data_IF_607250635080
#
_entry.id   IF_607250635080
#
_cell.length_a   1.000
_cell.length_b   1.000
_cell.length_c   1.000
_cell.angle_alpha   90.00
_cell.angle_beta   90.00
_cell.angle_gamma   90.00
#
_symmetry.space_group_name_H-M   'P 1'
#
loop_
_entity.id
_entity.type
_entity.pdbx_description
1 polymer ?
#
# COMPACT_ATOMS: atom_id res chain seq x y z
N UNK A 1 4.85 -13.13 20.25
CA UNK A 1 4.12 -12.67 18.94
C UNK A 1 4.71 -12.35 17.86
N UNK A 2 4.88 -13.21 16.97
CA UNK A 2 5.48 -12.43 15.34
C UNK A 2 4.78 -10.98 14.82
N UNK A 3 5.64 -10.07 14.48
CA UNK A 3 5.75 -9.23 14.08
C UNK A 3 5.14 -9.39 12.75
N UNK A 4 4.03 -8.68 12.17
CA UNK A 4 3.95 -8.81 10.58
C UNK A 4 4.75 -7.92 9.84
N UNK A 5 5.79 -8.15 9.05
CA UNK A 5 6.03 -6.99 8.11
C UNK A 5 5.39 -5.71 7.95
N UNK A 6 5.43 -4.68 8.10
CA UNK A 6 4.73 -3.47 7.70
C UNK A 6 5.08 -2.69 6.43
N UNK A 7 4.10 -2.57 6.00
CA UNK A 7 3.89 -2.52 4.11
C UNK A 7 3.06 -1.06 3.80
N UNK A 8 3.19 -0.33 2.94
CA UNK A 8 2.53 -0.02 1.56
C UNK A 8 2.65 -0.87 0.61
N UNK A 9 2.00 -0.17 -0.58
CA UNK A 9 1.91 -1.07 -1.66
C UNK A 9 2.89 -0.49 -2.97
N UNK A 10 3.58 -0.13 -2.33
CA UNK A 10 5.42 -0.21 -3.18
C UNK A 10 6.68 -0.24 -2.44
N UNK A 11 6.07 -0.83 -0.72
CA UNK A 11 7.33 -1.44 -0.42
C UNK A 11 7.09 -1.63 1.24
N UNK A 12 7.92 -2.10 1.97
CA UNK A 12 7.44 -2.64 3.15
C UNK A 12 9.45 -2.99 4.19
N UNK A 13 9.31 -2.69 5.08
CA UNK A 13 10.22 -2.79 5.73
C UNK A 13 10.38 -4.53 6.32
N UNK A 14 11.37 -4.71 6.20
CA UNK A 14 11.61 -6.19 6.99
C UNK A 14 11.22 -6.20 8.29
N UNK A 15 11.04 -7.28 9.17
CA UNK A 15 10.59 -7.56 10.48
C UNK A 15 11.53 -7.04 11.73
N UNK A 16 12.23 -6.93 11.32
CA UNK A 16 13.61 -6.04 12.31
C UNK A 16 13.84 -4.48 12.24
N UNK A 17 13.35 -3.85 10.70
CA UNK A 17 13.02 -3.11 9.95
C UNK A 17 14.58 -2.57 10.09
N UNK A 18 15.28 -3.04 9.83
CA UNK A 18 16.97 -2.46 9.51
C UNK A 18 17.06 -2.72 7.73
N UNK A 19 16.19 -3.47 6.94
CA UNK A 19 16.17 -3.25 5.74
C UNK A 19 14.29 -2.80 4.96
N UNK A 20 14.52 -1.78 3.95
CA UNK A 20 13.45 -1.83 3.35
C UNK A 20 13.52 -2.54 1.85
N UNK A 21 12.48 -3.37 1.48
CA UNK A 21 12.06 -3.38 -0.10
C UNK A 21 11.15 -2.78 -0.96
N UNK A 22 11.86 -2.49 -1.95
CA UNK A 22 10.51 -1.47 -2.80
C UNK A 22 10.60 -1.75 -4.22
N UNK A 23 9.63 -1.11 -5.04
CA UNK A 23 9.52 -1.21 -6.08
C UNK A 23 9.88 -0.11 -6.60
N UNK A 24 10.40 0.07 -7.85
CA UNK A 24 10.63 1.65 -8.36
C UNK A 24 9.98 1.20 -10.14
N UNK A 25 8.93 1.66 -10.43
CA UNK A 25 8.25 2.08 -12.36
C UNK A 25 8.00 3.65 -12.19
N UNK A 26 8.69 4.46 -11.60
CA UNK A 26 8.44 5.89 -12.05
C UNK A 26 10.14 6.64 -12.69
N UNK A 27 10.01 7.64 -13.22
CA UNK A 27 11.19 8.51 -13.57
C UNK A 27 12.53 7.98 -14.29
N UNK A 28 12.28 6.77 -14.71
CA UNK A 28 13.08 6.08 -15.15
C UNK A 28 13.97 5.37 -14.64
N UNK A 29 13.65 4.97 -13.13
CA UNK A 29 14.21 4.05 -12.63
C UNK A 29 13.36 2.46 -12.54
N UNK A 30 14.10 1.52 -12.88
CA UNK A 30 13.20 0.27 -12.89
C UNK A 30 13.79 -0.73 -11.75
N UNK A 31 12.80 -1.38 -11.68
CA UNK A 31 12.99 -2.98 -10.78
C UNK A 31 12.39 -3.02 -9.23
N UNK A 32 13.31 -3.86 -8.79
CA UNK A 32 13.25 -4.39 -7.39
C UNK A 32 14.38 -3.98 -6.64
N UNK A 33 14.14 -3.27 -5.32
CA UNK A 33 15.40 -2.88 -4.39
C UNK A 33 14.88 -3.24 -3.00
N UNK A 34 16.66 -3.56 -2.53
CA UNK A 34 16.58 -3.44 -0.74
C UNK A 34 17.64 -2.56 -0.36
N UNK A 35 17.38 -1.80 0.28
CA UNK A 35 17.89 -0.48 0.87
C UNK A 35 18.48 -1.24 2.56
N UNK A 36 19.56 -1.28 2.84
CA UNK A 36 19.99 -1.38 4.58
C UNK A 36 20.16 0.32 5.00
N UNK A 37 19.17 0.12 6.21
CA UNK A 37 19.21 1.81 6.84
C UNK A 37 19.67 2.39 7.45
N UNK A 38 20.64 1.25 8.23
CA UNK A 38 22.11 1.82 8.78
C UNK A 38 22.52 2.70 7.85
N UNK A 39 23.06 2.44 6.48
CA UNK A 39 23.94 2.23 5.75
C UNK A 39 23.95 3.00 4.27
N UNK A 40 22.31 3.12 3.96
CA UNK A 40 21.82 3.66 2.91
C UNK A 40 22.45 2.73 1.71
N UNK A 41 22.79 1.91 2.00
CA UNK A 41 23.22 0.72 0.91
C UNK A 41 22.52 0.59 -0.02
N UNK A 42 22.10 0.56 -1.15
CA UNK A 42 21.03 -0.33 -2.06
C UNK A 42 21.60 -1.37 -2.39
N UNK A 43 21.00 -2.39 -2.72
CA UNK A 43 21.43 -4.17 -4.01
C UNK A 43 19.80 -4.34 -4.23
N UNK A 44 20.30 -4.01 -5.59
CA UNK A 44 19.32 -4.50 -6.90
C UNK A 44 18.79 -6.20 -6.98
N UNK A 45 17.42 -6.70 -6.84
CA UNK A 45 16.99 -8.15 -7.42
C UNK A 45 17.62 -8.23 -8.50
N UNK A 46 18.26 -9.48 -8.26
CA UNK A 46 18.36 -10.45 -9.39
C UNK A 46 17.00 -10.99 -10.26
N UNK A 47 16.79 -9.73 -10.84
CA UNK A 47 15.37 -9.81 -11.97
C UNK A 47 15.51 -10.86 -12.73
N UNK A 48 14.88 -11.89 -13.46
CA UNK A 48 14.89 -12.88 -14.93
C UNK A 48 15.04 -11.43 -16.44
N UNK A 49 15.83 -11.91 -16.62
CA UNK A 49 15.90 -11.09 -18.37
C UNK A 49 14.63 -10.39 -19.01
N UNK A 50 13.42 -10.74 -19.15
CA UNK A 50 12.30 -10.92 -18.99
C UNK A 50 11.83 -9.82 -17.99
N UNK A 51 12.05 -9.33 -16.95
CA UNK A 51 11.55 -8.05 -15.78
C UNK A 51 12.78 -7.21 -15.67
N UNK A 52 13.69 -7.27 -16.88
CA UNK A 52 14.83 -6.30 -16.20
C UNK A 52 14.75 -4.64 -16.43
N UNK A 53 13.80 -4.70 -17.71
CA UNK A 53 13.68 -3.66 -17.97
C UNK A 53 11.86 -2.82 -17.74
N UNK A 54 11.22 -3.67 -16.54
CA UNK A 54 10.26 -3.72 -15.86
C UNK A 54 9.99 -2.46 -15.14
N UNK A 55 8.62 -1.89 -14.60
CA UNK A 55 8.39 -1.20 -14.07
C UNK A 55 7.52 -1.87 -13.02
N UNK A 56 8.29 -1.51 -11.67
CA UNK A 56 7.56 -2.67 -10.67
C UNK A 56 7.04 -1.05 -9.30
N UNK A 57 5.69 -0.85 -10.09
CA UNK A 57 4.98 -0.16 -9.03
C UNK A 57 4.36 -0.41 -8.07
N UNK A 58 4.20 -1.99 -7.92
CA UNK A 58 3.73 -2.33 -6.32
C UNK A 58 3.98 -3.45 -6.32
N UNK A 59 4.58 -3.32 -4.63
CA UNK A 59 4.97 -4.51 -4.05
C UNK A 59 4.35 -4.90 -2.68
N UNK A 60 4.19 -5.81 -2.38
CA UNK A 60 3.76 -6.25 -1.17
C UNK A 60 4.80 -7.39 0.02
N UNK A 61 4.76 -7.78 1.14
CA UNK A 61 5.45 -8.29 1.71
C UNK A 61 4.37 -9.45 1.78
N UNK A 62 4.85 -10.70 1.74
CA UNK A 62 4.32 -12.05 2.18
C UNK A 62 4.70 -12.50 3.39
N UNK A 63 3.58 -13.67 3.59
CA UNK A 63 3.82 -13.83 5.29
C UNK A 63 4.87 -14.12 5.80
N UNK A 64 5.82 -14.88 4.82
CA UNK A 64 7.16 -15.20 5.23
C UNK A 64 7.91 -14.54 5.31
N UNK A 65 7.74 -13.11 4.27
CA UNK A 65 9.05 -12.13 4.47
C UNK A 65 9.58 -11.91 3.22
N UNK A 66 9.25 -12.93 1.90
CA UNK A 66 9.35 -12.56 0.49
C UNK A 66 8.29 -11.27 -0.22
N UNK A 67 9.26 -11.02 -1.08
CA UNK A 67 8.32 -9.63 -2.06
C UNK A 67 7.68 -10.21 -2.84
N UNK A 68 6.29 -10.05 -2.68
CA UNK A 68 5.39 -10.16 -3.89
C UNK A 68 5.13 -8.76 -4.42
N UNK A 69 4.83 -9.02 -6.05
CA UNK A 69 4.87 -7.55 -7.12
C UNK A 69 4.58 -8.11 -8.24
N UNK A 70 4.42 -7.22 -8.86
CA UNK A 70 3.45 -6.60 -10.15
C UNK A 70 4.75 -6.77 -11.25
N UNK A 71 4.84 -7.29 -12.31
CA UNK A 71 4.72 -7.01 -13.76
C UNK A 71 4.37 -7.97 -14.71
N UNK A 72 4.41 -7.42 -15.49
CA UNK A 72 3.76 -8.65 -16.98
C UNK A 72 2.47 -8.86 -16.60
N UNK A 73 1.40 -8.20 -16.31
CA UNK A 73 0.04 -8.70 -16.28
C UNK A 73 0.37 -10.12 -15.43
N UNK A 74 1.11 -9.95 -14.21
CA UNK A 74 0.99 -11.36 -13.53
C UNK A 74 1.81 -10.53 -12.38
N UNK A 75 1.48 -11.26 -11.11
CA UNK A 75 2.24 -11.44 -9.72
C UNK A 75 3.40 -12.72 -9.57
N UNK A 76 4.75 -11.73 -9.31
CA UNK A 76 5.39 -12.18 -9.21
C UNK A 76 6.10 -12.83 -7.58
N UNK A 77 6.94 -13.30 -7.67
CA UNK A 77 8.03 -13.10 -5.91
C UNK A 77 9.17 -13.51 -5.79
N UNK A 78 10.06 -12.59 -5.34
CA UNK A 78 11.21 -12.80 -5.36
C UNK A 78 11.52 -12.90 -3.37
N UNK A 79 12.00 -14.16 -3.23
CA UNK A 79 12.57 -14.72 -2.30
C UNK A 79 14.33 -14.98 -2.02
N UNK A 80 14.83 -13.43 -1.09
CA UNK A 80 16.18 -13.09 -1.10
C UNK A 80 16.92 -14.39 -0.84
N UNK A 81 18.31 -14.47 -1.54
CA UNK A 81 19.04 -16.21 -0.96
C UNK A 81 18.79 -17.15 -1.43
N UNK A 82 17.74 -17.68 -2.31
CA UNK A 82 16.93 -18.80 -2.62
C UNK A 82 17.95 -19.45 -3.79
N UNK A 83 18.02 -20.15 -4.31
CA UNK A 83 18.90 -20.74 -5.72
C UNK A 83 17.77 -20.63 -6.70
N UNK A 84 16.77 -20.23 -6.65
CA UNK A 84 15.53 -19.43 -8.15
C UNK A 84 15.08 -18.22 -7.12
N UNK A 85 15.30 -17.42 -7.25
CA UNK A 85 14.99 -16.09 -5.86
C UNK A 85 13.58 -15.51 -6.86
N UNK A 86 13.81 -15.43 -8.15
CA UNK A 86 12.65 -15.17 -8.34
C UNK A 86 12.03 -16.14 -9.18
N UNK A 87 10.18 -16.32 -9.13
CA UNK A 87 9.38 -17.37 -9.80
C UNK A 87 8.03 -16.25 -9.82
N UNK A 88 7.38 -16.65 -11.20
CA UNK A 88 5.95 -16.15 -11.89
C UNK A 88 4.70 -17.21 -10.64
N UNK A 89 4.08 -16.43 -9.78
CA UNK A 89 2.74 -16.59 -9.11
C UNK A 89 1.86 -17.04 -10.09
N UNK A 90 0.87 -15.96 -10.27
CA UNK A 90 -0.04 -16.33 -11.32
C UNK A 90 -0.25 -14.88 -12.29
N UNK A 91 -0.89 -15.01 -13.13
CA UNK A 91 -1.50 -14.02 -13.74
C UNK A 91 -2.43 -13.15 -13.01
N UNK A 92 -2.56 -11.82 -13.49
CA UNK A 92 -3.13 -10.34 -12.96
C UNK A 92 -4.85 -11.01 -13.61
N UNK A 93 -4.94 -11.50 -14.58
CA UNK A 93 -6.33 -11.40 -15.45
C UNK A 93 -7.43 -12.30 -14.29
N UNK A 94 -8.46 -11.93 -14.91
CA UNK A 94 -8.91 -10.88 -15.41
C UNK A 94 -8.80 -9.29 -15.07
N UNK A 95 -8.27 -9.39 -14.09
CA UNK A 95 -7.65 -8.08 -13.74
C UNK A 95 -6.93 -7.49 -15.28
N UNK A 96 -7.44 -6.31 -15.83
CA UNK A 96 -6.27 -5.96 -17.03
C UNK A 96 -5.69 -4.63 -16.07
N UNK A 97 -3.92 -4.07 -16.81
CA UNK A 97 -3.47 -3.07 -16.09
C UNK A 97 -3.29 -3.12 -14.62
N UNK A 98 -3.14 -4.28 -13.84
CA UNK A 98 -3.29 -4.33 -12.49
C UNK A 98 -2.10 -3.18 -12.20
N UNK A 99 -2.45 -2.14 -10.94
CA UNK A 99 -1.92 -1.00 -10.39
C UNK A 99 -1.31 -1.21 -9.49
N UNK A 100 -2.26 -1.97 -7.76
CA UNK A 100 -2.04 -2.17 -7.29
C UNK A 100 -1.90 -3.51 -6.25
N UNK A 101 -1.18 -4.27 -5.54
CA UNK A 101 -1.39 -5.46 -4.87
C UNK A 101 -1.16 -5.50 -3.87
N UNK A 102 -2.05 -6.13 -2.58
CA UNK A 102 -1.31 -6.42 -1.63
C UNK A 102 -2.31 -7.62 -1.00
N UNK A 103 -1.04 -8.48 0.11
CA UNK A 103 -1.36 -9.57 0.80
C UNK A 103 -2.11 -9.31 2.29
N UNK A 104 -2.84 -10.57 2.61
CA UNK A 104 -3.55 -10.68 3.77
C UNK A 104 -2.38 -11.39 4.67
N UNK A 105 -1.99 -10.88 5.40
CA UNK A 105 -0.93 -11.38 6.08
C UNK A 105 -1.55 -12.29 7.58
N UNK A 106 -2.76 -11.95 8.00
CA UNK A 106 -3.53 -12.16 9.05
C UNK A 106 -3.42 -13.37 9.25
N UNK A 107 -2.79 -14.66 10.04
CA UNK A 107 -2.63 -15.45 10.22
C UNK A 107 -4.31 -16.27 10.93
N UNK A 108 -4.81 -17.30 10.64
CA UNK A 108 -6.49 -17.96 10.80
C UNK A 108 -7.33 -17.48 10.42
N UNK A 109 -7.48 -16.80 9.35
CA UNK A 109 -8.27 -15.89 9.03
C UNK A 109 -8.82 -16.94 7.46
N UNK A 110 -10.08 -16.53 6.99
CA UNK A 110 -10.70 -17.42 5.30
C UNK A 110 -9.52 -16.68 4.75
N UNK A 111 -8.83 -15.69 4.54
CA UNK A 111 -8.14 -15.04 4.03
C UNK A 111 -6.53 -15.09 4.08
N UNK A 112 -6.24 -15.91 5.09
CA UNK A 112 -4.68 -15.82 5.19
C UNK A 112 -4.26 -16.01 3.50
N UNK A 113 -2.89 -15.46 3.48
CA UNK A 113 -2.41 -15.39 2.15
C UNK A 113 -2.95 -14.90 0.90
N UNK A 114 -4.42 -14.45 1.51
CA UNK A 114 -5.02 -14.29 -0.79
C UNK A 114 -4.26 -12.74 -0.52
N UNK A 115 -3.99 -13.11 -2.13
CA UNK A 115 -3.68 -11.54 -3.22
C UNK A 115 -4.80 -11.35 -3.37
N UNK A 116 -4.57 -10.03 -2.88
CA UNK A 116 -5.41 -8.39 -3.90
C UNK A 116 -4.86 -7.92 -5.17
N UNK A 117 -5.49 -7.62 -5.80
CA UNK A 117 -5.32 -6.79 -6.90
C UNK A 117 -6.34 -5.30 -6.89
N UNK A 118 -6.01 -4.40 -7.22
CA UNK A 118 -6.81 -3.56 -8.35
C UNK A 118 -6.44 -3.20 -9.73
N UNK A 119 -7.09 -3.35 -10.66
CA UNK A 119 -6.93 -3.40 -12.16
C UNK A 119 -8.03 -2.98 -12.98
N UNK A 120 -8.44 -2.77 -13.91
CA UNK A 120 -9.22 -2.19 -14.58
C UNK A 120 -10.23 -3.68 -15.80
N UNK A 121 -11.66 -3.58 -15.38
CA UNK A 121 -12.44 -4.81 -16.26
C UNK A 121 -12.03 -4.89 -17.82
N UNK A 122 -11.28 -4.36 -18.43
CA UNK A 122 -10.94 -3.54 -19.45
C UNK A 122 -9.92 -3.31 -19.68
N UNK A 123 -9.09 -3.17 -20.80
CA UNK A 123 -7.88 -2.50 -21.38
C UNK A 123 -8.00 -0.69 -21.36
N UNK A 124 -9.33 -0.58 -21.95
CA UNK A 124 -9.54 0.66 -22.31
C UNK A 124 -10.14 1.58 -21.60
N UNK A 125 -10.19 1.34 -20.18
CA UNK A 125 -11.13 1.65 -19.41
C UNK A 125 -10.66 3.03 -18.61
N UNK A 126 -11.09 3.84 -18.24
CA UNK A 126 -10.53 5.07 -17.80
C UNK A 126 -11.23 5.16 -16.36
N UNK A 127 -11.56 4.30 -15.72
CA UNK A 127 -12.09 4.31 -14.23
C UNK A 127 -10.98 3.82 -13.44
N UNK A 128 -11.01 4.25 -12.23
CA UNK A 128 -10.45 3.54 -11.68
C UNK A 128 -10.82 2.23 -10.99
N UNK A 129 -10.19 0.88 -11.21
CA UNK A 129 -10.16 -0.08 -10.28
C UNK A 129 -11.74 -0.83 -10.10
N UNK A 130 -11.54 -2.00 -10.86
CA UNK A 130 -12.74 -3.12 -10.19
C UNK A 130 -11.68 -3.69 -9.47
N UNK A 131 -11.99 -4.36 -8.33
CA UNK A 131 -11.30 -5.26 -7.38
C UNK A 131 -11.20 -6.26 -7.23
N UNK A 132 -10.54 -7.16 -7.39
CA UNK A 132 -10.21 -8.59 -7.35
C UNK A 132 -9.56 -9.59 -6.39
N UNK A 133 -9.44 -10.43 -6.10
CA UNK A 133 -8.60 -11.17 -5.35
C UNK A 133 -8.41 -12.67 -5.43
N UNK A 134 -7.53 -13.49 -5.00
CA UNK A 134 -6.99 -14.92 -4.99
C UNK A 134 -6.78 -15.85 -4.03
N UNK A 135 -7.27 -16.73 -3.73
CA UNK A 135 -6.85 -17.27 -2.39
C UNK A 135 -5.57 -18.09 -2.89
N UNK A 136 -4.91 -18.56 -1.57
CA UNK A 136 -3.61 -19.25 -1.95
C UNK A 136 -3.92 -20.83 -2.36
N UNK A 137 -2.83 -20.79 -3.27
CA UNK A 137 -3.09 -22.62 -4.13
C UNK A 137 -4.11 -22.37 -5.20
N UNK A 138 -5.13 -21.20 -5.02
CA UNK A 138 -5.95 -21.65 -5.75
C UNK A 138 -5.71 -21.94 -7.64
N UNK A 139 -6.31 -22.90 -8.21
CA UNK A 139 -5.81 -23.16 -9.76
C UNK A 139 -6.41 -21.60 -10.78
N UNK A 140 -7.75 -21.08 -10.18
CA UNK A 140 -8.34 -20.31 -11.11
C UNK A 140 -7.86 -19.18 -10.64
N UNK A 141 -8.28 -18.52 -11.79
CA UNK A 141 -7.53 -16.96 -11.87
C UNK A 141 -8.51 -16.15 -10.83
N UNK A 142 -7.81 -14.84 -10.75
CA UNK A 142 -8.53 -13.60 -10.00
C UNK A 142 -9.67 -13.67 -9.80
N UNK A 143 -10.54 -13.39 -8.68
CA UNK A 143 -12.21 -13.27 -8.59
C UNK A 143 -12.56 -12.34 -8.46
N UNK A 144 -13.74 -11.56 -9.12
CA UNK A 144 -13.92 -10.10 -8.50
C UNK A 144 -14.71 -10.36 -7.08
N UNK A 145 -13.94 -8.88 -6.47
CA UNK A 145 -14.66 -8.54 -4.71
C UNK A 145 -15.82 -8.09 -5.25
N UNK A 146 -17.04 -7.81 -4.49
CA UNK A 146 -17.84 -7.16 -4.46
C UNK A 146 -17.58 -5.98 -3.60
N UNK A 147 -17.45 -4.12 -4.17
CA UNK A 147 -17.15 -3.33 -3.51
C UNK A 147 -18.54 -2.71 -3.21
N UNK A 148 -18.94 -2.92 -1.62
CA UNK A 148 -20.33 -2.50 -1.61
C UNK A 148 -19.80 -0.85 -0.71
N UNK A 149 -20.98 -0.10 -1.78
CA UNK A 149 -20.83 1.41 -1.98
C UNK A 149 -19.36 2.08 -1.20
N UNK A 150 -18.20 1.21 -1.75
CA UNK A 150 -17.19 2.09 -2.39
C UNK A 150 -17.13 2.07 -3.85
N UNK A 151 -16.25 2.56 -4.21
CA UNK A 151 -15.65 2.95 -5.62
C UNK A 151 -14.24 3.23 -5.76
N UNK A 152 -13.66 2.89 -6.51
CA UNK A 152 -12.26 3.59 -7.03
C UNK A 152 -11.37 3.32 -5.71
N UNK A 153 -11.25 1.72 -5.63
CA UNK A 153 -10.24 1.21 -4.26
C UNK A 153 -9.10 0.90 -4.82
N UNK A 154 -8.41 1.60 -4.21
CA UNK A 154 -7.08 1.54 -4.51
C UNK A 154 -6.12 1.34 -3.33
N UNK A 155 -5.16 0.84 -3.22
CA UNK A 155 -4.35 0.52 -1.86
C UNK A 155 -4.84 -0.64 -0.45
N UNK A 156 -4.13 -1.13 -0.21
CA UNK A 156 -4.53 -2.42 1.16
C UNK A 156 -3.92 -2.24 1.61
N UNK A 157 -3.97 -2.12 3.18
CA UNK A 157 -2.72 -3.47 3.91
C UNK A 157 -3.77 -3.63 5.37
N UNK A 158 -3.30 -5.00 5.85
CA UNK A 158 -3.92 -5.35 7.64
C UNK A 158 -2.88 -4.61 8.02
N UNK A 159 -3.02 -4.05 9.38
CA UNK A 159 -2.36 -3.81 10.37
C UNK A 159 -2.34 -5.45 11.31
N UNK A 160 -1.35 -4.97 12.06
CA UNK A 160 -0.44 -6.66 12.83
C UNK A 160 -1.33 -6.99 13.67
N UNK A 161 -2.65 -6.13 14.26
CA UNK A 161 -4.50 -6.50 14.93
C UNK A 161 -5.02 -6.94 13.84
N UNK A 162 -5.19 -7.00 12.52
CA UNK A 162 -5.85 -7.63 11.11
C UNK A 162 -7.06 -7.16 10.75
N UNK A 163 -7.04 -5.53 11.34
CA UNK A 163 -7.38 -4.77 11.17
C UNK A 163 -7.26 -4.66 9.32
N UNK A 164 -7.81 -3.78 8.23
CA UNK A 164 -7.71 -3.91 7.36
C UNK A 164 -8.16 -2.44 6.87
N UNK A 165 -6.92 -1.81 6.56
CA UNK A 165 -7.38 0.10 5.47
C UNK A 165 -7.11 -0.39 4.08
N UNK A 166 -7.70 0.67 3.82
CA UNK A 166 -7.81 0.52 2.16
C UNK A 166 -8.35 2.53 1.86
N UNK A 167 -8.24 2.79 0.31
CA UNK A 167 -8.05 3.51 0.22
C UNK A 167 -9.40 3.96 -1.28
N UNK A 168 -10.35 4.59 -1.00
CA UNK A 168 -11.19 5.00 -1.53
C UNK A 168 -11.43 6.43 -2.19
N UNK A 169 -11.62 6.94 -3.45
CA UNK A 169 -12.14 7.88 -3.21
C UNK A 169 -11.17 8.96 -2.99
N UNK A 170 -9.84 8.76 -3.05
CA UNK A 170 -8.96 9.46 -2.41
C UNK A 170 -8.74 9.14 -0.25
N UNK A 171 -9.68 9.03 -0.11
CA UNK A 171 -10.10 9.12 1.86
C UNK A 171 -9.63 7.55 2.00
N UNK A 172 -9.18 7.62 3.59
CA UNK A 172 -8.61 6.50 4.14
C UNK A 172 -9.66 5.85 4.52
N UNK A 173 -10.37 4.00 4.42
CA UNK A 173 -11.02 3.78 4.80
C UNK A 173 -10.63 2.60 6.34
N UNK A 174 -11.36 2.50 6.92
CA UNK A 174 -11.19 1.03 7.65
C UNK A 174 -12.38 -0.32 7.53
N UNK A 175 -12.04 -1.35 7.22
CA UNK A 175 -13.31 -2.50 6.93
C UNK A 175 -12.37 -4.04 6.91
N UNK A 176 -13.04 -4.78 5.79
CA UNK A 176 -12.84 -6.34 5.92
C UNK A 176 -13.41 -6.91 4.47
N UNK A 177 -13.47 -8.43 4.52
CA UNK A 177 -13.59 -8.71 3.50
C UNK A 177 -15.13 -9.90 4.18
N UNK A 178 -16.36 -9.77 3.71
CA UNK A 178 -16.44 -10.56 4.05
C UNK A 178 -16.79 -11.97 3.16
N UNK A 179 -16.54 -13.32 3.28
CA UNK A 179 -16.58 -14.10 2.24
C UNK A 179 -18.23 -14.35 1.78
N UNK A 180 -17.64 -14.51 0.10
CA UNK A 180 -18.89 -15.42 -0.45
C UNK A 180 -19.37 -16.71 -0.32
N UNK A 181 -19.94 -16.91 0.48
CA UNK A 181 -20.48 -18.27 0.67
C UNK A 181 -22.13 -18.32 0.01
N UNK A 182 -22.13 -19.19 -1.15
CA UNK A 182 -23.43 -19.48 -1.64
C UNK A 182 -24.60 -18.33 -2.25
N UNK A 183 -23.71 -17.01 -3.05
CA UNK A 183 -25.06 -16.75 -3.97
C UNK A 183 -25.32 -17.14 -5.24
N UNK A 184 -24.60 -18.34 -5.49
CA UNK A 184 -24.56 -18.42 -7.13
C UNK A 184 -23.69 -17.44 -8.10
N UNK A 185 -23.44 -16.49 -7.19
CA UNK A 185 -22.17 -15.44 -8.45
C UNK A 185 -20.72 -15.66 -8.25
N UNK A 186 -19.76 -15.85 -8.49
CA UNK A 186 -18.24 -16.17 -9.59
C UNK A 186 -17.51 -14.62 -8.55
N UNK A 187 -17.48 -14.76 -7.08
CA UNK A 187 -17.02 -13.76 -6.48
C UNK A 187 -16.32 -14.07 -5.06
N UNK A 188 -15.05 -13.74 -4.85
CA UNK A 188 -14.26 -13.69 -3.63
C UNK A 188 -14.98 -13.72 -2.51
N UNK A 189 -15.54 -12.43 -2.80
CA UNK A 189 -15.99 -12.23 -1.26
C UNK A 189 -16.74 -10.66 -1.33
N UNK A 190 -17.25 -10.02 -0.57
CA UNK A 190 -18.29 -8.25 -0.06
C UNK A 190 -16.01 -7.75 0.44
N UNK A 191 -16.11 -6.52 -0.58
CA UNK A 191 -15.42 -5.21 0.25
C UNK A 191 -16.59 -4.37 1.58
N UNK A 192 -16.26 -4.19 2.24
CA UNK A 192 -17.19 -3.38 3.35
C UNK A 192 -16.25 -2.73 4.31
N UNK A 193 -16.52 -1.49 4.71
CA UNK A 193 -16.24 -0.98 5.51
C UNK A 193 -16.98 0.61 6.06
N UNK A 194 -15.75 1.33 6.59
CA UNK A 194 -16.17 3.18 6.93
C UNK A 194 -15.25 3.66 6.84
N UNK A 195 -15.67 5.02 6.14
CA UNK A 195 -14.42 6.08 6.06
C UNK A 195 -14.56 6.50 7.25
N UNK A 196 -12.78 6.60 7.70
CA UNK A 196 -12.15 6.81 8.83
C UNK A 196 -11.67 8.76 8.45
N UNK A 197 -10.99 8.57 7.92
CA UNK A 197 -10.33 9.80 7.75
C UNK A 197 -10.03 10.76 5.70
N UNK A 198 -11.12 11.19 5.88
CA UNK A 198 -11.31 12.05 4.51
C UNK A 198 -10.52 13.35 4.42
N UNK A 199 -9.21 12.83 4.03
CA UNK A 199 -8.30 13.36 3.53
C UNK A 199 -8.44 14.16 2.21
N UNK A 200 -8.94 13.52 1.34
CA UNK A 200 -8.96 14.30 -0.34
C UNK A 200 -9.46 15.65 -0.20
N UNK A 201 -8.49 16.68 -0.91
CA UNK A 201 -8.39 18.25 -0.58
C UNK A 201 -8.98 18.48 -2.14
N UNK A 202 -9.83 19.54 -2.83
CA UNK A 202 -9.57 19.98 -3.84
C UNK A 202 -9.68 21.34 -3.53
N UNK A 203 -8.60 22.08 -4.42
CA UNK A 203 -8.92 23.34 -4.33
C UNK A 203 -8.74 24.05 -5.97
N UNK A 204 -9.11 25.47 -5.96
CA UNK A 204 -9.10 25.88 -7.23
C UNK A 204 -8.90 27.77 -6.59
N UNK A 205 -7.81 28.11 -7.64
CA UNK A 205 -7.92 29.45 -7.69
C UNK A 205 -8.06 29.80 -9.12
N UNK A 206 -7.81 31.43 -9.12
CA UNK A 206 -8.46 32.26 -10.27
C UNK A 206 -7.41 31.56 -11.95
N UNK A 207 -6.11 31.12 -11.50
CA UNK A 207 -5.62 30.49 -12.41
C UNK A 207 -5.07 29.03 -12.91
N UNK A 208 -5.88 28.38 -11.43
CA UNK A 208 -5.50 26.82 -11.48
C UNK A 208 -6.27 25.90 -10.66
N UNK A 209 -6.16 24.59 -10.99
CA UNK A 209 -7.14 24.09 -9.37
C UNK A 209 -5.86 22.45 -9.83
N UNK A 210 -6.02 22.08 -8.23
CA UNK A 210 -5.18 21.25 -7.88
C UNK A 210 -6.20 20.55 -6.94
N UNK A 211 -5.69 18.91 -6.95
CA UNK A 211 -5.47 18.12 -5.93
C UNK A 211 -5.21 17.29 -5.17
N UNK A 212 -5.06 17.04 -3.91
CA UNK A 212 -4.12 15.88 -3.08
C UNK A 212 -5.63 14.64 -2.99
N UNK A 213 -4.70 13.61 -2.63
CA UNK A 213 -5.77 12.10 -2.69
C UNK A 213 -4.63 11.75 -1.61
N UNK A 214 -5.64 10.68 -1.15
CA UNK A 214 -4.54 9.67 -0.05
C UNK A 214 -4.49 8.70 -1.42
N UNK A 215 -2.62 7.68 -1.22
CA UNK A 215 -2.42 7.45 -2.31
C UNK A 215 -2.03 5.43 -1.54
N UNK A 216 -1.33 5.98 -0.49
CA UNK A 216 -1.04 4.64 0.14
C UNK A 216 -1.17 5.04 1.80
N UNK A 217 -1.63 3.75 2.61
CA UNK A 217 -1.76 3.72 3.71
C UNK A 217 -1.10 2.55 4.72
N UNK A 218 0.06 3.03 5.53
CA UNK A 218 0.67 2.52 6.27
C UNK A 218 0.45 2.29 8.00
N UNK A 219 -0.38 1.39 8.13
CA UNK A 219 -0.31 1.39 10.02
C UNK A 219 0.99 0.98 10.68
N UNK A 220 1.31 1.57 11.62
CA UNK A 220 2.26 1.57 12.66
C UNK A 220 2.40 1.92 14.12
N UNK A 221 2.08 1.17 15.09
CA UNK A 221 2.00 1.52 16.03
C UNK A 221 0.68 1.89 16.22
N UNK A 222 0.32 3.04 17.30
CA UNK A 222 -0.83 3.61 17.34
C UNK A 222 -1.28 4.62 16.42
N UNK A 223 -0.49 4.57 14.94
CA UNK A 223 -0.50 5.30 13.72
C UNK A 223 -1.12 5.19 12.26
N UNK A 224 -1.52 5.65 11.96
CA UNK A 224 -1.74 5.36 10.44
C UNK A 224 -0.92 6.64 9.67
N UNK A 225 -0.21 5.92 8.99
CA UNK A 225 0.99 7.24 8.10
C UNK A 225 0.21 7.11 6.83
N UNK A 226 0.39 7.99 5.44
CA UNK A 226 -0.30 8.26 4.55
C UNK A 226 0.22 9.13 3.79
N UNK A 227 0.25 8.61 2.75
CA UNK A 227 0.98 9.61 1.61
C UNK A 227 0.20 9.99 0.67
N UNK A 228 0.04 11.27 0.58
CA UNK A 228 -0.70 11.93 -0.35
C UNK A 228 -0.33 12.19 -1.67
N UNK A 229 -1.08 11.81 -2.64
CA UNK A 229 -0.36 12.32 -4.35
C UNK A 229 -1.35 13.60 -4.74
N UNK A 230 -0.62 14.73 -5.18
CA UNK A 230 -1.90 15.02 -6.40
C UNK A 230 -0.95 15.46 -7.08
N UNK A 231 -1.03 16.44 -8.58
CA UNK A 231 -0.40 16.75 -9.85
C UNK A 231 0.77 17.79 -9.40
N UNK A 232 2.00 17.19 -9.77
CA UNK A 232 3.08 17.93 -9.18
C UNK A 232 3.37 17.96 -7.37
N UNK A 233 2.45 17.28 -6.57
CA UNK A 233 2.61 17.56 -5.39
C UNK A 233 2.46 16.16 -4.37
N UNK A 234 3.35 16.19 -3.67
CA UNK A 234 3.21 14.96 -2.47
C UNK A 234 3.35 14.96 -1.25
N UNK A 235 3.16 14.55 0.20
CA UNK A 235 3.06 15.30 1.63
C UNK A 235 2.53 13.71 2.06
N UNK A 236 3.33 13.31 3.09
CA UNK A 236 3.52 12.15 4.19
C UNK A 236 2.62 12.69 5.40
N UNK A 237 1.74 12.71 5.45
CA UNK A 237 0.90 12.87 6.82
C UNK A 237 1.01 11.49 7.98
N UNK A 238 0.61 11.82 9.18
CA UNK A 238 0.25 10.76 10.95
C UNK A 238 -0.79 11.35 10.88
N UNK A 239 -1.66 10.33 11.54
CA UNK A 239 -3.11 10.37 11.94
C UNK A 239 -3.42 8.97 12.86
N UNK A 240 -3.75 9.21 14.45
CA UNK A 240 -4.32 8.39 14.98
C UNK A 240 -5.17 7.45 14.56
N UNK A 241 -4.35 6.08 14.70
CA UNK A 241 -5.23 5.06 14.72
C UNK A 241 -6.53 4.71 14.99
N UNK A 242 -7.40 4.84 15.05
CA UNK A 242 -8.66 4.68 15.82
C UNK A 242 -8.88 3.44 16.62
N UNK A 243 -9.09 3.61 18.08
CA UNK A 243 -8.65 3.02 19.19
C UNK A 243 -9.79 2.14 19.47
N UNK A 244 -10.78 1.87 18.57
CA UNK A 244 -11.96 0.52 18.22
C UNK A 244 -11.88 0.40 17.18
N UNK A 245 -12.12 -0.53 16.19
CA UNK A 245 -12.65 -0.86 15.00
C UNK A 245 -13.80 -0.12 14.46
N UNK A 246 -13.83 0.86 13.76
CA UNK A 246 -15.23 1.26 13.16
C UNK A 246 -16.36 0.33 12.65
N UNK A 247 -15.71 -1.08 12.07
CA UNK A 247 -16.33 -1.64 11.47
C UNK A 247 -15.20 -3.39 11.71
N UNK A 248 -16.23 -4.73 11.80
CA UNK A 248 -16.02 -5.71 11.78
C UNK A 248 -17.17 -6.27 10.91
N UNK A 249 -16.58 -7.16 9.97
CA UNK A 249 -17.04 -8.05 8.80
C UNK A 249 -17.94 -9.25 9.94
N UNK A 250 -17.71 -9.70 10.84
CA UNK A 250 -18.43 -10.82 11.60
C UNK A 250 -19.27 -9.88 12.37
N UNK A 251 -19.75 -8.28 12.62
CA UNK A 251 -20.78 -7.74 13.57
C UNK A 251 -21.49 -7.25 12.42
N UNK A 252 -22.98 -7.67 13.13
CA UNK A 252 -24.36 -6.44 12.07
C UNK A 252 -23.98 -5.27 12.87
N UNK A 253 -23.05 -5.13 13.13
CA UNK A 253 -23.33 -3.11 13.64
C UNK A 253 -22.41 -2.68 12.76
N UNK A 254 -23.31 -1.67 12.25
CA UNK A 254 -22.98 -0.68 11.79
C UNK A 254 -22.49 0.46 12.26
N UNK A 255 -21.70 1.34 12.16
CA UNK A 255 -21.65 2.68 12.64
C UNK A 255 -22.85 4.03 12.22
N UNK A 256 -23.22 4.15 13.70
CA UNK A 256 -23.91 5.50 13.38
C UNK A 256 -23.46 6.84 13.29
N UNK A 257 -24.12 7.61 12.14
CA UNK A 257 -23.97 8.66 11.45
C UNK A 257 -23.12 9.75 12.42
N UNK A 258 -23.23 9.68 13.66
CA UNK A 258 -22.46 10.49 14.96
C UNK A 258 -21.21 9.66 14.94
N UNK A 259 -21.36 8.65 15.23
CA UNK A 259 -20.13 7.38 15.84
C UNK A 259 -18.44 8.08 14.44
N UNK A 260 -19.43 7.58 13.23
CA UNK A 260 -18.87 7.95 11.75
C UNK A 260 -18.19 9.61 11.76
N UNK A 261 -18.97 10.30 11.84
CA UNK A 261 -18.38 11.92 12.48
C UNK A 261 -17.68 12.23 12.82
N UNK A 262 -17.70 11.60 14.36
CA UNK A 262 -16.61 11.76 15.48
C UNK A 262 -15.50 11.43 15.06
N UNK A 263 -15.88 9.91 14.75
CA UNK A 263 -14.00 9.15 14.28
C UNK A 263 -13.20 10.51 13.20
N UNK A 264 -14.02 10.49 12.53
CA UNK A 264 -13.38 11.33 10.92
C UNK A 264 -13.19 12.56 11.71
N UNK A 265 -13.61 13.27 12.06
CA UNK A 265 -13.40 14.90 13.09
C UNK A 265 -12.33 14.41 13.85
N UNK A 266 -11.80 13.29 14.85
CA UNK A 266 -10.75 13.07 15.36
C UNK A 266 -9.70 12.93 14.52
N UNK A 267 -9.44 12.21 13.31
CA UNK A 267 -8.77 11.78 12.85
C UNK A 267 -8.11 13.57 11.85
N UNK A 268 -8.90 13.70 11.35
CA UNK A 268 -8.60 15.08 11.02
C UNK A 268 -7.63 16.39 12.15
N UNK A 269 -8.18 16.56 12.93
CA UNK A 269 -7.91 16.83 14.09
C UNK A 269 -6.72 16.95 15.03
N UNK A 270 -6.22 15.46 14.36
CA UNK A 270 -5.09 15.15 15.09
C UNK A 270 -3.69 14.83 13.97
N UNK A 271 -4.22 15.06 13.12
CA UNK A 271 -3.61 14.87 11.89
C UNK A 271 -1.70 15.91 11.44
N UNK A 272 -1.27 15.11 11.55
CA UNK A 272 0.10 16.18 11.60
C UNK A 272 0.94 15.87 10.05
N UNK A 273 1.63 16.93 9.35
CA UNK A 273 2.21 16.46 8.85
C UNK A 273 3.36 16.45 8.79
N UNK A 274 4.20 15.53 8.12
CA UNK A 274 5.81 14.75 8.68
C UNK A 274 6.72 15.51 7.13
N UNK A 275 6.17 15.13 5.76
CA UNK A 275 6.91 15.82 4.74
C UNK A 275 5.25 16.10 3.96
N UNK A 276 5.95 17.70 3.58
CA UNK A 276 5.30 18.45 2.16
C UNK A 276 6.02 18.93 1.35
N UNK A 277 5.56 19.57 0.47
CA UNK A 277 6.07 20.36 -1.17
C UNK A 277 7.43 19.43 -1.40
N UNK A 278 7.02 18.10 -1.54
CA UNK A 278 7.79 17.51 -2.43
C UNK A 278 6.95 17.19 -3.63
N UNK A 279 7.51 17.56 -5.25
CA UNK A 279 7.12 16.74 -6.17
C UNK A 279 6.00 15.54 -6.31
N UNK A 280 7.42 15.04 -5.46
CA UNK A 280 7.31 12.93 -6.00
C UNK A 280 7.50 12.59 -4.42
N UNK A 281 7.03 11.19 -4.32
CA UNK A 281 7.24 10.50 -3.09
C UNK A 281 7.14 8.86 -4.06
N UNK A 282 7.88 7.98 -3.60
CA UNK A 282 7.81 6.72 -3.80
C UNK A 282 8.10 5.77 -2.60
N UNK A 283 8.24 3.98 -3.04
CA UNK A 283 8.52 3.36 -1.98
C UNK A 283 8.08 3.47 -0.41
N UNK A 284 7.08 3.88 -0.43
CA UNK A 284 6.08 4.61 0.82
C UNK A 284 6.06 3.37 1.30
N UNK A 285 6.63 3.26 2.70
CA UNK A 285 6.01 2.15 4.17
C UNK A 285 6.41 2.57 5.35
N UNK A 286 5.90 2.38 6.13
CA UNK A 286 5.82 2.85 7.71
C UNK A 286 5.91 1.34 8.22
N UNK A 287 7.15 1.35 9.97
CA UNK A 287 6.47 0.35 10.74
C UNK A 287 7.13 0.77 12.11
N UNK A 288 7.04 0.05 13.24
CA UNK A 288 7.38 0.03 14.59
C UNK A 288 8.53 -0.31 14.96
N UNK A 289 9.17 0.22 15.36
CA UNK A 289 10.63 -0.57 16.22
C UNK A 289 11.26 -0.45 17.75
N UNK A 290 10.90 -0.99 18.47
CA UNK A 290 11.17 -0.61 19.85
C UNK A 290 10.47 0.47 20.42
N UNK A 291 8.99 0.49 19.72
CA UNK A 291 8.26 1.20 20.31
C UNK A 291 8.13 2.85 19.42
N UNK A 292 9.18 2.65 18.60
CA UNK A 292 9.53 4.12 17.54
C UNK A 292 9.16 4.05 16.68
N UNK A 293 8.03 5.08 15.72
CA UNK A 293 7.48 5.14 14.44
C UNK A 293 9.34 5.04 13.59
N UNK A 294 8.74 4.47 12.55
CA UNK A 294 9.83 4.41 11.16
C UNK A 294 8.62 4.44 10.28
N UNK A 295 9.32 5.38 9.25
CA UNK A 295 9.11 6.36 7.97
C UNK A 295 9.63 5.75 7.12
N UNK A 296 9.77 5.51 5.82
CA UNK A 296 10.53 5.34 4.67
C UNK A 296 9.96 5.53 3.42
N UNK A 297 11.01 6.61 2.16
CA UNK A 297 9.77 7.27 1.08
C UNK A 297 11.13 7.12 0.68
N UNK A 298 10.92 6.98 -1.21
CA UNK A 298 11.98 8.03 -2.14
C UNK A 298 11.43 9.58 -2.46
N UNK A 299 11.91 10.63 -2.37
CA UNK A 299 12.16 11.96 -2.90
C UNK A 299 12.97 12.60 -3.81
N UNK A 300 12.31 13.64 -4.57
CA UNK A 300 13.35 14.46 -5.22
C UNK A 300 13.92 15.94 -4.80
N UNK A 301 13.75 15.65 -3.46
CA UNK A 301 13.93 16.99 -2.45
C UNK A 301 15.50 17.57 -3.07
N UNK A 302 16.29 16.41 -3.48
CA UNK A 302 18.12 17.06 -3.57
C UNK A 302 18.24 16.56 -4.87
N UNK A 303 17.39 17.04 -5.86
CA UNK A 303 17.23 16.77 -7.21
C UNK A 303 18.95 16.57 -7.96
N UNK A 304 19.97 17.82 -7.95
CA UNK A 304 21.42 17.66 -8.06
C UNK A 304 21.78 16.32 -7.50
N UNK A 305 21.54 15.72 -6.83
CA UNK A 305 22.31 14.41 -6.26
C UNK A 305 21.38 13.03 -6.65
N UNK A 306 19.96 13.05 -7.38
CA UNK A 306 18.84 12.26 -7.62
C UNK A 306 17.83 11.84 -6.41
N UNK A 307 17.39 10.69 -6.95
CA UNK A 307 16.14 10.22 -5.71
C UNK A 307 16.61 10.26 -4.32
N UNK A 308 16.53 10.85 -3.36
CA UNK A 308 17.06 10.84 -2.09
C UNK A 308 15.84 9.77 -1.71
N UNK A 309 16.52 9.02 -0.44
CA UNK A 309 16.08 7.94 0.29
C UNK A 309 15.65 8.98 1.63
N UNK A 310 14.79 8.87 2.16
CA UNK A 310 14.33 9.46 3.11
C UNK A 310 13.86 8.54 4.11
N UNK A 311 14.19 9.01 5.28
CA UNK A 311 13.86 7.98 6.71
C UNK A 311 13.37 8.80 7.74
N UNK A 312 12.51 8.69 8.12
CA UNK A 312 11.74 9.56 9.24
C UNK A 312 11.80 8.87 10.86
N UNK A 313 12.15 8.58 11.98
CA UNK A 313 11.98 8.23 13.22
C UNK A 313 10.94 8.64 14.55
N UNK A 314 10.07 9.28 14.59
CA UNK A 314 9.20 9.99 15.29
C UNK A 314 9.21 11.35 15.74
N UNK A 315 10.36 11.79 15.20
CA UNK A 315 10.73 13.25 15.92
C UNK A 315 11.19 13.97 14.53
N UNK A 316 11.01 15.21 14.88
CA UNK A 316 11.70 16.49 13.98
C UNK A 316 11.66 16.13 12.22
N UNK A 317 12.32 16.06 11.28
CA UNK A 317 12.08 16.48 9.91
C UNK A 317 12.71 15.45 9.72
N UNK A 318 12.26 14.34 8.66
CA UNK A 318 12.51 13.47 7.81
C UNK A 318 14.19 13.44 7.73
N UNK A 319 15.24 12.39 7.40
CA UNK A 319 16.74 12.51 6.65
C UNK A 319 16.91 11.70 5.69
N UNK A 320 17.65 12.29 5.31
CA UNK A 320 18.20 11.74 4.08
C UNK A 320 19.04 10.80 4.60
N UNK A 321 19.09 9.31 4.11
CA UNK A 321 19.84 8.03 4.24
C UNK A 321 20.72 7.86 3.39
N UNK A 322 20.38 8.20 1.54
CA UNK A 322 21.56 7.51 1.07
C UNK A 322 20.63 8.43 -0.51
N UNK A 323 20.98 7.99 -1.43
CA UNK A 323 21.03 8.41 -3.15
C UNK A 323 20.25 7.05 -3.56
N UNK A 324 19.18 6.92 -4.49
CA UNK A 324 19.49 5.86 -5.60
C UNK A 324 19.52 5.83 -6.66
N UNK A 325 20.76 5.42 -7.27
CA UNK A 325 21.58 4.94 -8.29
C UNK A 325 20.96 5.61 -9.65
N UNK A 326 21.76 6.60 -10.03
CA UNK A 326 21.68 6.99 -11.17
C UNK A 326 21.87 6.48 -12.46
N UNK A 327 20.95 6.06 -13.63
CA UNK A 327 21.48 5.57 -14.62
C UNK A 327 22.71 6.36 -15.11
#
# INVERSE_FOLDING_TARGET
MSSLPAAANEGFFSKDGQTVTLGLGERGISGLLQVEIATGKVTQAPLPAELKDESIDSVACGSEGEALFLAKNGVWVWTPGAAIPVKHVCPTAPAMNAMELFVSTVPGTPFTDCLFVSGNETADAGSLGSFYGRRPGAKNAFQSVFCRRVSDVTGGIFSTDGRLFFISRGDVWEGGFQPNEDNGMDRLGTLVGARIAPLAALYTDEASGGSLWAEHVAPAGGWLYVQMRGRHMATVLRLPLPAKPLYTPASQDTPGTKDQLSVMSHALARTEVIAEDMEFASGFCATEVDGKPRIFYVSDMEGEKGLAMMLWEGAGKPRVIGHLPRE
#
